data_IF_279508924755
#
_entry.id   IF_279508924755
#
_cell.length_a   1.000
_cell.length_b   1.000
_cell.length_c   1.000
_cell.angle_alpha   90.00
_cell.angle_beta   90.00
_cell.angle_gamma   90.00
#
_symmetry.space_group_name_H-M   'P 1'
#
loop_
_entity.id
_entity.type
_entity.pdbx_description
1 polymer ?
#
# COMPACT_ATOMS: atom_id res chain seq x y z
N UNK A 1 3.21 18.40 -10.93
CA UNK A 1 3.31 18.94 -9.37
C UNK A 1 2.36 18.30 -8.64
N UNK A 2 1.63 17.58 -7.81
CA UNK A 2 0.63 17.22 -7.00
C UNK A 2 0.41 17.98 -6.06
N UNK A 3 -0.47 18.92 -5.62
CA UNK A 3 -0.29 19.32 -4.23
C UNK A 3 -0.72 17.95 -3.12
N UNK A 4 0.20 17.96 -2.23
CA UNK A 4 0.09 16.98 -1.03
C UNK A 4 0.11 17.23 0.22
N UNK A 5 -0.37 16.12 1.34
CA UNK A 5 0.05 16.92 2.48
C UNK A 5 0.76 15.82 3.50
N UNK A 6 1.49 16.54 4.13
CA UNK A 6 2.85 15.88 5.01
C UNK A 6 2.21 16.33 6.70
N UNK A 7 2.89 15.19 7.36
CA UNK A 7 1.89 15.40 9.11
C UNK A 7 3.72 14.91 9.43
N UNK A 8 5.04 14.91 8.75
CA UNK A 8 6.33 14.39 9.49
C UNK A 8 6.14 12.83 9.55
N UNK A 9 6.86 12.33 10.38
CA UNK A 9 7.29 10.50 10.18
C UNK A 9 6.81 10.18 11.32
N UNK A 10 6.17 8.85 11.39
CA UNK A 10 5.82 8.38 12.62
C UNK A 10 4.40 8.49 12.68
N UNK A 11 4.16 7.46 13.55
CA UNK A 11 2.97 7.17 14.15
C UNK A 11 1.91 8.60 15.01
N UNK A 12 2.87 8.83 15.64
CA UNK A 12 2.50 10.12 16.58
C UNK A 12 1.93 11.57 16.00
N UNK A 13 2.56 11.75 15.07
CA UNK A 13 2.51 12.65 13.90
C UNK A 13 1.60 12.60 13.25
N UNK A 14 1.05 11.43 12.25
CA UNK A 14 -0.07 11.24 11.69
C UNK A 14 -1.43 11.55 12.72
N UNK A 15 -1.51 11.35 13.78
CA UNK A 15 -2.33 10.98 14.66
C UNK A 15 -2.61 12.25 15.42
N UNK A 16 -1.80 13.79 15.00
CA UNK A 16 -2.60 14.95 15.28
C UNK A 16 -2.44 15.78 14.40
N UNK A 17 -3.82 16.49 14.18
CA UNK A 17 -4.62 17.31 12.77
C UNK A 17 -3.36 18.38 12.74
N UNK A 18 -2.69 18.54 13.88
CA UNK A 18 -2.17 20.29 13.72
C UNK A 18 -0.82 20.39 13.28
N UNK A 19 -0.21 19.09 12.72
CA UNK A 19 0.81 18.76 12.22
C UNK A 19 0.62 18.79 10.58
N UNK A 20 -0.95 18.45 10.05
CA UNK A 20 -0.90 19.00 8.77
C UNK A 20 -0.22 20.22 7.99
N UNK A 21 0.72 19.61 6.91
CA UNK A 21 1.19 20.92 6.19
C UNK A 21 0.92 20.48 4.94
N UNK A 22 1.37 21.61 4.06
CA UNK A 22 1.05 21.46 2.78
C UNK A 22 2.09 21.14 1.83
N UNK A 23 2.54 20.50 0.91
CA UNK A 23 3.40 20.51 0.36
C UNK A 23 3.18 20.24 -1.17
N UNK A 24 3.90 21.15 -2.25
CA UNK A 24 3.95 20.08 -3.62
C UNK A 24 4.74 19.19 -3.84
N UNK A 25 4.67 18.39 -4.80
CA UNK A 25 5.79 16.90 -4.59
C UNK A 25 5.58 16.20 -6.46
N UNK A 26 6.53 16.65 -6.87
CA UNK A 26 6.98 15.86 -8.00
C UNK A 26 7.75 14.34 -8.04
N UNK A 27 7.12 13.67 -8.70
CA UNK A 27 7.87 12.00 -7.82
C UNK A 27 7.40 11.30 -9.48
N UNK A 28 9.06 10.98 -9.88
CA UNK A 28 9.00 9.71 -11.07
C UNK A 28 9.47 8.11 -10.72
N UNK A 29 8.85 7.83 -10.62
CA UNK A 29 8.99 6.04 -10.34
C UNK A 29 8.87 5.24 -11.31
N UNK A 30 10.14 4.37 -11.14
CA UNK A 30 10.41 3.08 -12.27
C UNK A 30 10.72 1.59 -11.36
N UNK A 31 9.73 0.72 -11.52
CA UNK A 31 10.16 -0.60 -10.66
C UNK A 31 9.92 -1.47 -11.64
N UNK A 32 11.05 -2.06 -12.30
CA UNK A 32 10.92 -3.62 -12.98
C UNK A 32 11.20 -4.91 -12.49
N UNK A 33 10.57 -5.94 -12.28
CA UNK A 33 10.91 -7.66 -12.13
C UNK A 33 10.93 -8.23 -13.49
N UNK A 34 11.99 -8.88 -14.06
CA UNK A 34 12.02 -10.05 -14.61
C UNK A 34 11.47 -11.06 -14.22
N UNK A 35 10.83 -11.53 -14.24
CA UNK A 35 10.25 -13.07 -13.67
C UNK A 35 10.28 -13.95 -14.52
N UNK A 36 11.37 -15.10 -13.95
CA UNK A 36 11.01 -16.22 -14.60
C UNK A 36 10.37 -17.54 -14.14
N UNK A 37 9.86 -18.44 -15.06
CA UNK A 37 8.93 -19.45 -14.19
C UNK A 37 10.10 -20.57 -13.83
N UNK A 38 9.65 -20.94 -12.48
CA UNK A 38 10.46 -21.72 -11.70
C UNK A 38 9.65 -23.31 -11.83
N UNK A 39 8.21 -23.12 -10.79
CA UNK A 39 7.46 -24.35 -11.68
C UNK A 39 5.39 -23.57 -11.59
N UNK A 40 4.83 -24.15 -11.46
CA UNK A 40 3.63 -23.98 -11.88
C UNK A 40 3.36 -22.74 -11.06
N UNK A 41 2.68 -21.71 -11.08
CA UNK A 41 2.48 -20.59 -10.48
C UNK A 41 3.39 -20.04 -9.46
N UNK A 42 4.80 -20.74 -9.55
CA UNK A 42 6.30 -19.85 -9.25
C UNK A 42 7.07 -19.14 -10.04
N UNK A 43 7.12 -17.93 -9.29
CA UNK A 43 7.91 -17.17 -9.97
C UNK A 43 9.46 -16.62 -9.52
N UNK A 44 10.46 -16.15 -10.00
CA UNK A 44 11.52 -15.76 -9.43
C UNK A 44 12.74 -14.93 -10.63
N UNK A 45 13.20 -13.60 -9.96
CA UNK A 45 13.85 -12.73 -10.72
C UNK A 45 14.51 -12.02 -10.01
N UNK A 46 15.05 -11.13 -10.76
CA UNK A 46 15.95 -10.19 -10.60
C UNK A 46 14.71 -8.40 -10.30
N UNK A 47 15.16 -7.97 -9.77
CA UNK A 47 14.36 -6.33 -10.01
C UNK A 47 15.17 -5.27 -9.75
N UNK A 48 15.11 -4.54 -10.43
CA UNK A 48 15.25 -3.13 -10.56
C UNK A 48 14.80 -1.87 -10.13
N UNK A 49 14.64 -0.86 -9.34
CA UNK A 49 13.79 0.24 -8.85
C UNK A 49 14.79 2.12 -9.21
N UNK A 50 14.14 2.80 -9.41
CA UNK A 50 14.69 4.51 -9.52
C UNK A 50 13.27 4.91 -8.98
N UNK A 51 13.55 5.43 -7.98
CA UNK A 51 12.89 6.27 -7.14
C UNK A 51 13.47 8.04 -7.25
N UNK A 52 12.37 8.79 -7.94
CA UNK A 52 13.14 10.53 -7.70
C UNK A 52 11.75 11.44 -7.03
N UNK A 53 11.83 12.06 -6.00
CA UNK A 53 11.04 12.61 -5.65
C UNK A 53 11.68 14.03 -4.99
N UNK A 54 11.22 15.32 -5.37
CA UNK A 54 11.34 16.73 -5.70
C UNK A 54 9.64 17.18 -4.88
N UNK A 55 10.20 18.01 -3.53
CA UNK A 55 9.66 18.31 -3.02
C UNK A 55 9.43 19.87 -2.80
N UNK A 56 8.14 20.49 -2.73
CA UNK A 56 8.52 21.99 -2.79
C UNK A 56 7.49 22.94 -1.79
N UNK A 57 7.74 23.95 -1.30
CA UNK A 57 6.43 24.65 -0.84
C UNK A 57 6.27 24.13 0.33
N UNK A 58 7.05 23.37 0.83
CA UNK A 58 6.80 22.56 2.62
C UNK A 58 6.83 23.94 3.24
N UNK A 59 5.14 23.55 4.10
CA UNK A 59 5.44 25.02 4.80
C UNK A 59 6.20 24.84 6.52
N UNK A 60 5.87 23.56 6.66
CA UNK A 60 6.99 23.46 7.78
C UNK A 60 8.07 22.52 7.88
N UNK A 61 9.12 22.50 7.56
CA UNK A 61 10.17 21.86 6.85
C UNK A 61 10.92 21.62 8.07
N UNK A 62 10.70 21.63 9.36
CA UNK A 62 11.04 20.78 10.52
C UNK A 62 10.36 19.87 10.64
N UNK A 63 9.44 19.52 10.28
CA UNK A 63 8.97 17.97 9.98
C UNK A 63 9.74 16.66 8.91
N UNK A 64 10.66 17.33 8.49
CA UNK A 64 11.94 16.70 7.40
C UNK A 64 12.78 16.33 8.76
N UNK A 65 12.96 16.34 9.79
CA UNK A 65 13.91 15.94 10.71
C UNK A 65 15.63 16.36 10.27
N UNK A 66 15.65 17.05 9.13
CA UNK A 66 16.52 17.89 8.53
C UNK A 66 17.04 17.43 7.28
N UNK A 67 16.20 15.97 6.36
CA UNK A 67 16.22 15.40 5.51
C UNK A 67 15.94 16.75 4.03
N UNK A 68 16.77 16.04 2.85
CA UNK A 68 17.18 17.12 1.92
C UNK A 68 15.17 16.84 1.08
N UNK A 69 14.51 17.64 0.97
CA UNK A 69 13.32 18.10 0.18
C UNK A 69 13.35 17.32 -1.24
N UNK A 70 14.37 16.88 -1.86
CA UNK A 70 14.80 16.40 -3.03
C UNK A 70 15.33 15.00 -2.63
N UNK A 71 14.84 13.75 -3.40
CA UNK A 71 15.68 12.52 -3.32
C UNK A 71 15.50 11.59 -4.59
N UNK A 72 16.71 11.26 -4.66
CA UNK A 72 16.87 10.27 -5.61
C UNK A 72 17.53 8.86 -4.89
N UNK A 73 16.62 7.86 -5.51
CA UNK A 73 17.09 6.35 -4.92
C UNK A 73 17.17 5.17 -6.31
N UNK A 74 18.09 4.44 -6.02
CA UNK A 74 18.63 3.26 -6.95
C UNK A 74 18.67 2.44 -6.12
N UNK A 75 18.11 1.41 -7.01
CA UNK A 75 17.41 -0.04 -6.17
C UNK A 75 17.91 -1.14 -7.08
N UNK A 76 18.15 -1.99 -6.79
CA UNK A 76 17.87 -3.47 -7.20
C UNK A 76 18.26 -4.96 -6.11
N UNK A 77 17.74 -5.92 -6.48
CA UNK A 77 17.58 -6.99 -5.97
C UNK A 77 16.38 -7.85 -6.30
N UNK A 78 15.62 -8.66 -5.79
CA UNK A 78 14.85 -9.89 -6.26
C UNK A 78 13.13 -9.78 -5.64
N UNK A 79 12.27 -10.41 -7.02
CA UNK A 79 11.17 -10.66 -6.81
C UNK A 79 10.93 -12.21 -6.62
N UNK A 80 10.37 -12.48 -5.58
CA UNK A 80 9.58 -14.00 -5.74
C UNK A 80 7.57 -13.80 -5.82
N UNK A 81 7.23 -14.33 -6.76
CA UNK A 81 5.70 -14.32 -6.79
C UNK A 81 5.26 -15.87 -7.15
N UNK A 82 4.30 -15.99 -6.36
CA UNK A 82 3.24 -17.18 -6.33
C UNK A 82 1.94 -16.57 -6.79
N UNK A 83 1.32 -17.11 -7.60
CA UNK A 83 -0.17 -16.71 -8.42
C UNK A 83 -0.95 -18.06 -8.97
N UNK A 84 -1.71 -18.51 -7.91
CA UNK A 84 -2.80 -19.23 -8.31
C UNK A 84 -3.90 -18.99 -8.52
N UNK A 85 -4.48 -17.60 -8.79
CA UNK A 85 -5.47 -16.59 -8.80
C UNK A 85 -5.83 -17.22 -10.83
N UNK A 86 -7.43 -17.64 -10.38
CA UNK A 86 -8.42 -18.04 -11.35
C UNK A 86 -8.01 -16.73 -12.64
N UNK A 87 -8.58 -15.73 -11.92
CA UNK A 87 -8.76 -14.83 -12.84
C UNK A 87 -7.88 -13.36 -11.51
N UNK A 88 -7.12 -12.31 -12.60
CA UNK A 88 -6.29 -11.00 -12.20
C UNK A 88 -6.73 -10.23 -11.66
N UNK A 89 -7.63 -9.71 -12.75
CA UNK A 89 -8.46 -8.57 -12.30
C UNK A 89 -9.39 -8.73 -11.07
N UNK A 90 -10.29 -9.69 -10.97
CA UNK A 90 -11.04 -9.98 -10.10
C UNK A 90 -11.70 -11.55 -10.09
N UNK A 91 -10.60 -12.15 -8.13
CA UNK A 91 -10.23 -13.40 -8.46
C UNK A 91 -11.55 -13.42 -7.77
N UNK A 92 -11.82 -14.91 -7.76
CA UNK A 92 -12.81 -16.19 -7.25
C UNK A 92 -11.95 -17.01 -6.13
N UNK A 93 -11.09 -17.28 -6.86
CA UNK A 93 -9.96 -18.66 -5.66
C UNK A 93 -8.89 -18.64 -6.18
N UNK A 94 -7.94 -18.80 -5.28
CA UNK A 94 -6.53 -19.14 -5.33
C UNK A 94 -5.91 -18.22 -4.41
N UNK A 95 -4.84 -18.17 -4.75
CA UNK A 95 -3.53 -17.65 -3.62
C UNK A 95 -2.52 -16.83 -4.74
N UNK A 96 -2.62 -15.47 -3.42
CA UNK A 96 -1.60 -14.59 -4.13
C UNK A 96 -0.33 -14.15 -3.25
N UNK A 97 0.98 -14.52 -3.57
CA UNK A 97 1.86 -13.93 -2.61
C UNK A 97 2.77 -13.28 -3.43
N UNK A 98 3.79 -12.32 -3.10
CA UNK A 98 4.63 -11.36 -3.95
C UNK A 98 5.65 -10.93 -2.62
N UNK A 99 6.79 -11.34 -2.55
CA UNK A 99 8.03 -10.66 -1.35
C UNK A 99 8.67 -10.26 -2.59
N UNK A 100 9.13 -9.32 -2.46
CA UNK A 100 10.36 -8.57 -3.14
C UNK A 100 11.20 -7.81 -2.09
N UNK A 101 12.68 -7.81 -2.51
CA UNK A 101 13.84 -7.85 -1.63
C UNK A 101 14.49 -6.70 -2.59
N UNK A 102 14.85 -5.19 -2.38
CA UNK A 102 15.50 -4.15 -2.77
C UNK A 102 16.80 -3.65 -1.98
N UNK A 103 17.63 -3.80 -1.99
CA UNK A 103 19.19 -3.37 -1.81
C UNK A 103 18.94 -1.77 -2.59
N UNK A 104 19.21 -0.61 -1.64
CA UNK A 104 19.59 0.91 -2.19
C UNK A 104 21.32 1.00 -1.21
N UNK A 105 22.06 0.63 -1.54
CA UNK A 105 23.80 0.80 -0.89
C UNK A 105 24.09 2.57 -1.78
N UNK A 106 24.98 3.01 -0.81
CA UNK A 106 25.20 4.12 -1.14
C UNK A 106 26.63 4.22 -2.20
N UNK A 107 27.21 3.36 -2.52
CA UNK A 107 27.69 3.21 -3.73
C UNK A 107 27.11 2.96 -4.81
N UNK A 108 25.63 2.76 -4.97
CA UNK A 108 25.09 3.10 -6.30
C UNK A 108 24.37 4.33 -6.08
N UNK A 109 25.31 5.28 -5.62
CA UNK A 109 24.67 6.56 -5.99
C UNK A 109 23.64 7.15 -4.78
N UNK A 110 23.50 6.50 -3.98
CA UNK A 110 22.22 6.73 -2.79
C UNK A 110 22.81 7.43 -1.87
N UNK A 111 22.07 8.90 -1.66
CA UNK A 111 22.57 9.28 -0.37
C UNK A 111 22.08 8.93 0.80
N UNK A 112 21.08 8.03 1.17
CA UNK A 112 20.82 6.74 2.49
C UNK A 112 20.46 5.44 1.86
N UNK A 113 21.14 4.77 2.78
CA UNK A 113 21.48 3.85 2.25
C UNK A 113 20.24 2.52 3.13
N UNK A 114 19.56 2.11 2.28
CA UNK A 114 18.56 1.31 3.19
C UNK A 114 17.86 0.06 2.17
N UNK A 115 17.82 -1.06 2.87
CA UNK A 115 16.86 -1.99 1.83
C UNK A 115 15.49 -2.24 2.52
N UNK A 116 14.67 -2.47 1.34
CA UNK A 116 13.16 -2.19 1.61
C UNK A 116 12.51 -4.17 1.07
N UNK A 117 11.97 -4.68 2.28
CA UNK A 117 11.29 -6.14 2.09
C UNK A 117 9.82 -5.45 1.61
N UNK A 118 8.78 -5.65 0.66
CA UNK A 118 7.60 -5.82 0.72
C UNK A 118 7.06 -7.37 0.38
N UNK A 119 6.24 -7.51 1.41
CA UNK A 119 5.47 -8.56 1.48
C UNK A 119 3.78 -8.32 0.90
N UNK A 120 3.15 -8.82 0.26
CA UNK A 120 1.67 -8.77 -0.29
C UNK A 120 1.30 -10.47 -0.06
N UNK A 121 -0.02 -10.69 0.43
CA UNK A 121 -0.41 -11.71 0.07
C UNK A 121 -2.39 -11.65 0.26
N UNK A 122 -2.54 -12.72 -0.29
CA UNK A 122 -4.17 -12.65 -0.74
C UNK A 122 -4.39 -14.19 -1.07
N UNK A 123 -5.61 -13.99 -0.12
CA UNK A 123 -6.18 -15.47 -0.36
C UNK A 123 -8.05 -15.51 -0.47
N UNK A 124 -8.53 -16.32 -1.78
CA UNK A 124 -9.97 -16.04 -2.08
C UNK A 124 -10.65 -17.23 -2.11
N UNK A 125 -11.74 -16.97 -1.42
CA UNK A 125 -12.40 -18.42 -1.33
C UNK A 125 -13.93 -18.00 -1.71
N UNK A 126 -14.92 -18.96 -2.38
CA UNK A 126 -15.89 -18.83 -2.67
C UNK A 126 -16.81 -19.56 -1.25
N UNK A 127 -17.33 -18.91 -1.00
CA UNK A 127 -17.99 -18.87 0.90
C UNK A 127 -19.91 -20.02 0.12
N UNK A 128 -20.42 -18.99 -0.37
CA UNK A 128 -21.61 -19.71 -1.12
C UNK A 128 -21.66 -19.05 -2.36
N UNK A 129 -23.31 -19.45 -3.05
CA UNK A 129 -23.64 -18.64 -4.23
C UNK A 129 -23.98 -17.35 -4.34
N UNK A 130 -22.85 -16.59 -5.12
CA UNK A 130 -22.38 -15.62 -5.69
C UNK A 130 -21.55 -14.85 -4.08
N UNK A 131 -21.45 -15.36 -3.10
CA UNK A 131 -20.58 -14.76 -2.11
C UNK A 131 -18.67 -14.92 -1.71
N UNK A 132 -18.05 -14.67 -1.70
CA UNK A 132 -16.66 -14.66 -1.90
C UNK A 132 -15.82 -13.77 -0.88
N UNK A 133 -15.06 -14.84 0.15
CA UNK A 133 -14.42 -14.22 1.24
C UNK A 133 -12.95 -14.29 0.49
N UNK A 134 -12.88 -12.69 0.33
CA UNK A 134 -11.21 -12.65 0.38
C UNK A 134 -10.28 -11.69 1.91
N UNK A 135 -9.09 -12.67 1.59
CA UNK A 135 -7.74 -11.73 2.55
C UNK A 135 -6.71 -11.47 2.02
N UNK A 136 -6.38 -10.26 2.66
CA UNK A 136 -5.01 -9.70 2.16
C UNK A 136 -4.54 -9.25 2.96
N UNK A 137 -3.04 -9.55 3.14
CA UNK A 137 -1.75 -8.54 4.31
C UNK A 137 -0.86 -7.93 2.95
N UNK A 138 -0.52 -7.04 3.96
CA UNK A 138 0.50 -6.59 3.14
C UNK A 138 2.08 -6.23 4.07
N UNK A 139 2.87 -5.75 3.85
CA UNK A 139 3.95 -4.92 5.05
C UNK A 139 4.79 -4.56 3.99
N UNK A 140 5.48 -3.73 4.18
CA UNK A 140 6.99 -2.93 3.83
C UNK A 140 7.66 -2.46 5.05
N UNK A 141 8.80 -3.28 4.89
CA UNK A 141 10.03 -3.15 5.89
C UNK A 141 10.80 -2.37 5.30
N UNK A 142 11.81 -1.24 6.09
CA UNK A 142 12.52 -0.90 5.37
C UNK A 142 14.20 -0.47 6.80
N UNK A 143 14.68 -1.63 6.39
CA UNK A 143 16.35 -1.63 6.90
C UNK A 143 16.86 -0.40 7.11
N UNK A 144 17.86 0.13 7.78
CA UNK A 144 19.06 0.91 7.68
C UNK A 144 17.77 2.47 7.51
N UNK A 145 18.32 3.46 6.81
CA UNK A 145 18.13 4.84 6.91
C UNK A 145 17.28 5.54 5.86
N UNK A 146 16.30 4.91 5.60
CA UNK A 146 15.30 5.47 4.11
C UNK A 146 14.94 7.06 3.95
N UNK A 147 14.85 7.20 3.35
CA UNK A 147 14.69 8.86 3.41
C UNK A 147 13.18 9.35 3.59
N UNK A 148 12.90 10.30 3.94
CA UNK A 148 10.96 10.89 3.90
C UNK A 148 10.25 10.42 2.74
N UNK A 149 10.97 10.14 1.58
CA UNK A 149 10.06 9.93 0.40
C UNK A 149 9.93 7.80 0.57
N UNK A 150 10.54 7.65 1.07
CA UNK A 150 10.92 6.04 0.78
C UNK A 150 10.18 5.72 2.18
N UNK A 151 9.62 6.40 2.98
CA UNK A 151 9.01 5.73 4.08
C UNK A 151 7.72 4.89 3.32
N UNK A 152 7.54 3.83 4.20
CA UNK A 152 6.00 2.77 4.21
C UNK A 152 4.83 3.67 4.33
N UNK A 153 3.99 4.36 3.70
CA UNK A 153 2.69 4.89 3.50
C UNK A 153 1.74 4.03 3.71
N UNK A 154 0.75 4.83 4.63
CA UNK A 154 -0.48 3.94 5.23
C UNK A 154 -1.68 4.64 4.72
N UNK A 155 -2.53 3.55 4.01
CA UNK A 155 -3.60 4.48 3.29
C UNK A 155 -3.75 4.51 1.89
N UNK A 156 -4.22 4.18 1.06
CA UNK A 156 -4.51 4.27 -0.27
C UNK A 156 -6.13 3.48 -1.21
N UNK A 157 -6.14 3.53 -2.46
CA UNK A 157 -7.26 3.02 -2.63
C UNK A 157 -7.50 1.43 -2.87
N UNK A 158 -6.04 1.15 -2.18
CA UNK A 158 -6.91 -0.57 -2.01
C UNK A 158 -6.32 -1.10 -0.55
N UNK A 159 -6.13 -0.64 0.38
CA UNK A 159 -5.96 -0.90 1.42
C UNK A 159 -5.77 0.16 2.78
N UNK A 160 -6.69 0.12 3.67
CA UNK A 160 -7.01 1.21 4.34
C UNK A 160 -7.40 1.91 4.07
N UNK A 161 -8.72 1.61 3.18
CA UNK A 161 -9.44 2.89 2.57
C UNK A 161 -10.27 3.58 3.70
N UNK A 162 -9.92 5.49 3.11
CA UNK A 162 -10.75 6.44 3.88
C UNK A 162 -9.55 6.92 4.54
N UNK A 163 -8.39 6.58 4.67
CA UNK A 163 -7.21 7.46 5.14
C UNK A 163 -6.12 7.37 4.25
N UNK A 164 -6.06 9.36 4.39
CA UNK A 164 -5.22 10.25 3.57
C UNK A 164 -4.10 9.41 3.24
N UNK A 165 -3.38 8.83 2.15
CA UNK A 165 -2.28 8.11 2.00
C UNK A 165 -0.81 8.75 2.74
N UNK A 166 -0.17 8.58 3.29
CA UNK A 166 0.68 9.14 3.75
C UNK A 166 0.58 9.87 4.88
N UNK A 167 -0.58 10.27 5.18
CA UNK A 167 -0.70 10.73 6.88
C UNK A 167 0.11 9.72 7.74
N UNK A 168 -0.05 8.74 8.09
CA UNK A 168 0.46 7.48 8.92
C UNK A 168 1.49 6.93 7.97
N UNK A 169 2.81 7.31 8.20
CA UNK A 169 4.28 7.15 7.15
C UNK A 169 5.07 6.73 8.52
N UNK A 170 5.81 5.89 8.01
CA UNK A 170 7.07 5.34 9.06
C UNK A 170 8.28 4.54 8.21
N UNK A 171 9.10 4.25 8.73
CA UNK A 171 10.06 2.53 8.42
C UNK A 171 9.54 1.83 8.15
N UNK A 172 8.26 1.08 8.55
CA UNK A 172 7.57 -0.20 8.40
C UNK A 172 6.16 0.20 8.48
N UNK A 173 5.55 -0.53 7.56
CA UNK A 173 4.05 -0.59 8.01
C UNK A 173 3.83 -2.00 8.10
N UNK A 174 2.56 -2.78 8.31
CA UNK A 174 1.78 -4.07 8.22
C UNK A 174 0.51 -2.86 8.40
N UNK A 175 -0.43 -4.46 7.42
CA UNK A 175 -1.56 -3.42 7.48
C UNK A 175 -2.30 -5.22 6.41
N UNK A 176 -3.45 -5.68 7.16
CA UNK A 176 -4.20 -6.66 6.46
C UNK A 176 -5.87 -5.95 6.70
N UNK A 177 -6.58 -6.68 5.55
CA UNK A 177 -8.14 -6.54 5.42
C UNK A 177 -8.72 -7.95 5.34
N UNK A 178 -9.86 -8.34 5.35
CA UNK A 178 -10.87 -8.99 5.35
C UNK A 178 -11.77 -8.29 4.51
N UNK A 179 -12.51 -9.15 3.31
CA UNK A 179 -13.77 -8.43 2.41
C UNK A 179 -14.65 -9.51 2.16
N UNK A 180 -15.80 -8.97 2.17
CA UNK A 180 -17.18 -10.24 1.97
C UNK A 180 -17.47 -9.34 0.12
N UNK A 181 -17.16 -10.17 -0.66
CA UNK A 181 -17.91 -9.70 -1.72
C UNK A 181 -18.97 -10.50 -2.37
N UNK A 182 -20.51 -9.46 -2.64
CA UNK A 182 -21.86 -10.35 -2.92
C UNK A 182 -22.18 -10.27 -4.34
N UNK A 183 -22.38 -10.98 -5.10
CA UNK A 183 -22.97 -10.38 -6.54
C UNK A 183 -24.39 -10.85 -5.75
N UNK A 184 -25.31 -9.76 -6.34
CA UNK A 184 -26.55 -9.24 -5.91
C UNK A 184 -27.43 -9.89 -7.30
N UNK A 185 -27.68 -9.00 -8.42
CA UNK A 185 -28.16 -8.94 -9.42
C UNK A 185 -27.81 -8.64 -10.96
N UNK A 186 -27.51 -9.42 -11.84
CA UNK A 186 -26.62 -9.32 -13.10
C UNK A 186 -25.96 -9.10 -12.99
N UNK A 187 -25.21 -7.69 -12.94
CA UNK A 187 -23.82 -6.72 -13.26
C UNK A 187 -23.67 -6.42 -11.88
N UNK A 188 -24.49 -6.00 -10.60
CA UNK A 188 -24.33 -5.65 -9.49
C UNK A 188 -24.01 -6.26 -8.38
N UNK A 189 -22.86 -6.47 -7.51
CA UNK A 189 -22.54 -6.85 -6.29
C UNK A 189 -22.31 -5.32 -5.30
N UNK A 190 -22.12 -6.25 -4.17
CA UNK A 190 -21.97 -4.77 -2.87
C UNK A 190 -20.92 -5.99 -2.20
N UNK A 191 -20.12 -4.85 -1.38
CA UNK A 191 -19.00 -5.26 -0.58
C UNK A 191 -19.09 -5.09 0.60
N UNK A 192 -18.52 -5.39 1.57
CA UNK A 192 -18.34 -5.02 3.02
C UNK A 192 -16.79 -5.36 3.42
N UNK A 193 -16.06 -4.33 3.96
CA UNK A 193 -14.54 -5.01 4.30
C UNK A 193 -14.14 -4.66 5.95
N UNK A 194 -13.84 -5.09 6.60
CA UNK A 194 -12.53 -4.68 7.85
C UNK A 194 -11.28 -5.09 7.88
N UNK A 195 -10.42 -3.82 8.30
CA UNK A 195 -9.38 -3.98 8.38
C UNK A 195 -8.49 -3.56 9.21
N UNK A 196 -7.38 -3.44 9.50
CA UNK A 196 -6.90 -2.74 10.34
C UNK A 196 -4.95 -2.55 10.21
N UNK A 197 -4.21 -1.64 10.26
CA UNK A 197 -2.85 -1.10 9.68
C UNK A 197 -2.19 -0.36 10.75
N UNK A 198 -0.65 -0.25 10.78
CA UNK A 198 -0.34 0.60 11.73
C UNK A 198 1.02 0.73 11.15
N UNK A 199 2.09 1.69 11.14
CA UNK A 199 3.16 2.19 11.07
C UNK A 199 3.74 2.50 12.23
N UNK A 200 5.48 2.02 12.50
CA UNK A 200 6.57 1.76 13.38
C UNK A 200 7.88 2.16 12.73
N UNK A 201 9.06 2.39 13.34
CA UNK A 201 10.43 2.57 13.15
C UNK A 201 11.09 1.67 13.83
N UNK A 202 10.41 0.66 14.48
CA UNK A 202 11.13 -0.32 15.10
C UNK A 202 9.59 -1.58 15.65
N UNK A 203 10.02 -2.80 15.73
CA UNK A 203 9.72 -3.86 15.80
C UNK A 203 9.31 -4.26 17.30
N UNK A 204 10.03 -3.26 18.24
CA UNK A 204 10.00 -3.53 19.71
C UNK A 204 8.97 -2.48 20.08
N UNK A 205 8.78 -1.17 19.22
CA UNK A 205 7.75 -0.59 18.82
C UNK A 205 6.32 -0.17 18.49
N UNK A 206 5.80 -1.84 18.49
CA UNK A 206 4.90 -1.75 18.01
C UNK A 206 3.94 -2.02 19.68
N UNK A 207 2.56 -1.86 19.18
CA UNK A 207 1.66 -1.13 20.00
C UNK A 207 0.10 -1.51 19.94
N UNK A 208 -0.43 -2.48 20.71
CA UNK A 208 -1.87 -2.69 20.04
C UNK A 208 -2.87 -1.34 19.98
N UNK A 209 -2.73 -0.25 21.18
CA UNK A 209 -3.20 0.95 21.05
C UNK A 209 -2.61 2.09 19.69
N UNK A 210 -1.68 1.50 18.99
CA UNK A 210 -1.21 2.25 17.64
C UNK A 210 -1.97 1.42 16.61
N UNK A 211 -2.81 0.45 16.54
CA UNK A 211 -3.38 0.03 16.03
C UNK A 211 -4.69 1.03 14.82
N UNK A 212 -4.60 1.32 13.97
CA UNK A 212 -5.40 1.91 12.86
C UNK A 212 -6.94 1.11 12.19
N UNK A 213 -8.02 1.02 12.82
CA UNK A 213 -9.16 0.19 12.02
C UNK A 213 -9.26 0.88 11.05
N UNK A 214 -9.97 0.00 10.23
CA UNK A 214 -10.02 0.62 8.81
C UNK A 214 -11.53 -0.45 8.15
N UNK A 215 -12.90 0.39 8.04
CA UNK A 215 -13.96 -0.76 7.49
C UNK A 215 -14.80 -0.12 6.34
N UNK A 216 -15.60 -0.52 5.93
CA UNK A 216 -16.50 0.12 5.49
C UNK A 216 -17.54 -0.62 4.09
N UNK A 217 -17.99 -0.83 3.44
CA UNK A 217 -18.81 -0.88 2.37
C UNK A 217 -18.58 -0.33 0.88
N UNK A 218 -18.97 -0.90 -0.39
CA UNK A 218 -18.38 -0.70 -1.55
C UNK A 218 -19.99 -1.43 -2.59
N UNK A 219 -19.77 -0.79 -4.01
CA UNK A 219 -20.67 -1.43 -4.54
C UNK A 219 -20.08 -1.41 -6.21
N UNK A 220 -20.15 -2.57 -6.55
CA UNK A 220 -19.69 -3.53 -8.25
C UNK A 220 -20.55 -3.39 -9.07
N UNK A 221 -20.49 -2.94 -9.77
CA UNK A 221 -20.52 -2.20 -11.33
C UNK A 221 -19.88 -3.56 -12.10
N UNK A 222 -20.37 -4.80 -12.78
CA UNK A 222 -19.38 -5.68 -14.10
C UNK A 222 -19.63 -4.44 -15.19
N UNK A 223 -18.58 -3.88 -15.92
CA UNK A 223 -18.49 -3.13 -17.04
C UNK A 223 -18.75 -4.14 -17.96
N UNK A 224 -17.35 -5.09 -17.55
CA UNK A 224 -17.20 -6.10 -18.85
C UNK A 224 -17.00 -7.44 -18.13
N UNK A 225 -17.16 -8.43 -18.52
CA UNK A 225 -16.57 -9.90 -17.69
C UNK A 225 -15.38 -10.03 -16.83
N UNK A 226 -15.23 -9.91 -15.83
CA UNK A 226 -14.21 -10.37 -14.40
C UNK A 226 -13.68 -8.45 -14.48
N UNK A 227 -14.61 -7.45 -14.76
CA UNK A 227 -13.96 -5.71 -15.17
C UNK A 227 -14.91 -5.13 -14.35
N UNK A 228 -15.09 -4.90 -13.16
CA UNK A 228 -15.65 -4.24 -11.95
C UNK A 228 -15.31 -3.16 -12.59
N UNK A 229 -16.09 -1.85 -12.34
CA UNK A 229 -16.11 -0.36 -11.57
C UNK A 229 -16.47 -0.09 -9.92
N UNK A 230 -15.53 -0.36 -9.23
CA UNK A 230 -15.37 0.45 -7.92
C UNK A 230 -16.10 1.11 -7.42
N UNK A 231 -17.04 1.71 -6.05
CA UNK A 231 -16.82 2.91 -5.19
C UNK A 231 -17.33 1.70 -4.35
N UNK A 232 -16.19 2.79 -3.27
CA UNK A 232 -15.71 2.29 -2.33
C UNK A 232 -16.04 3.76 -1.18
N UNK A 233 -16.61 3.18 0.39
CA UNK A 233 -16.50 4.26 1.10
C UNK A 233 -16.16 3.71 2.31
N UNK A 234 -14.67 4.28 2.77
CA UNK A 234 -13.79 3.81 3.56
C UNK A 234 -13.80 4.76 4.94
N UNK A 235 -13.79 4.06 6.49
CA UNK A 235 -13.68 4.48 7.42
C UNK A 235 -12.53 4.28 8.00
N UNK A 236 -12.22 5.19 8.93
CA UNK A 236 -10.79 5.27 9.67
C UNK A 236 -11.16 5.68 11.51
N UNK A 237 -10.21 5.92 11.98
CA UNK A 237 -9.64 6.54 13.08
C UNK A 237 -10.30 8.08 13.07
N UNK A 238 -10.39 8.68 14.15
CA UNK A 238 -11.08 9.85 14.49
C UNK A 238 -11.57 10.38 13.01
N UNK A 239 -12.51 9.82 12.79
CA UNK A 239 -13.90 10.59 11.36
C UNK A 239 -12.72 10.44 10.57
N UNK A 240 -11.85 10.53 10.02
CA UNK A 240 -11.09 10.03 8.80
C UNK A 240 -12.16 9.52 7.92
N UNK A 241 -12.55 9.34 6.72
CA UNK A 241 -13.29 8.72 5.86
C UNK A 241 -13.11 9.08 4.11
N UNK A 242 -13.35 8.19 3.18
CA UNK A 242 -13.23 8.74 2.12
C UNK A 242 -13.77 7.94 1.18
N UNK A 243 -14.55 8.78 0.06
CA UNK A 243 -14.77 8.07 -1.27
C UNK A 243 -13.38 7.91 -1.85
N UNK A 244 -14.05 6.52 -2.71
CA UNK A 244 -13.15 5.76 -3.73
C UNK A 244 -13.73 5.20 -5.01
N UNK A 245 -13.43 5.82 -6.33
CA UNK A 245 -13.71 5.10 -7.25
C UNK A 245 -12.46 4.74 -8.33
N UNK A 246 -13.09 3.50 -8.61
CA UNK A 246 -11.45 2.80 -9.39
C UNK A 246 -11.98 1.60 -10.26
N UNK A 247 -11.18 0.67 -11.08
CA UNK A 247 -11.86 0.27 -11.91
C UNK A 247 -10.94 -1.31 -11.54
N UNK A 248 -11.74 -2.53 -11.54
CA UNK A 248 -11.00 -3.68 -10.43
C UNK A 248 -11.15 -3.77 -9.40
N UNK A 249 -11.09 -4.87 -9.15
CA UNK A 249 -10.99 -4.71 -7.63
C UNK A 249 -9.84 -4.42 -6.34
N UNK A 250 -10.20 -4.38 -5.00
CA UNK A 250 -9.07 -3.68 -4.51
C UNK A 250 -8.26 -4.45 -4.11
N UNK A 251 -7.87 -6.11 -3.83
CA UNK A 251 -6.87 -6.71 -4.19
C UNK A 251 -7.12 -8.32 -4.72
#
# INVERSE_FOLDING_TARGET
SFPSKFWGMGYDMGNVDANETDMDRWQAQIKASFLFKLTDNLYLGPMVAYDYVHGKNLERPELLEGMDLTTTNYGAGFSLVYDSRDVLTNPHKGYYLNISQCFRPKFMGNDYAFSTTDLRTSYYHPVWKGGLLAGEFRGMFNFGNPSWSMMALLGNSYSMRGYYEGRYRDKHKMEGQIELRQHIWKRNGIVAWIGAGTVFNKFSALRVNRVLPNYGIGYRWEFKKNVNVRLDYGFGKNGQSGFLFNINEAF
#
